data_IF_380635072871
#
_entry.id   IF_380635072871
#
_cell.length_a   1.000
_cell.length_b   1.000
_cell.length_c   1.000
_cell.angle_alpha   90.00
_cell.angle_beta   90.00
_cell.angle_gamma   90.00
#
_symmetry.space_group_name_H-M   'P 1'
#
loop_
_entity.id
_entity.type
_entity.pdbx_description
1 polymer ?
#
# COMPACT_ATOMS: atom_id res chain seq x y z
N UNK A 1 40.90 4.39 4.14
CA UNK A 1 40.25 4.82 3.07
C UNK A 1 40.53 6.36 3.17
N UNK A 2 39.96 6.87 1.75
CA UNK A 2 39.41 8.27 1.77
C UNK A 2 38.02 8.69 2.32
N UNK A 3 37.69 9.44 3.42
CA UNK A 3 36.54 9.84 3.92
C UNK A 3 35.82 10.04 2.45
N UNK A 4 34.56 9.86 1.50
CA UNK A 4 34.09 10.07 0.53
C UNK A 4 32.78 11.82 0.89
N UNK A 5 33.01 12.37 0.64
CA UNK A 5 32.13 13.90 1.07
C UNK A 5 30.71 13.95 0.00
N UNK A 6 29.97 14.05 0.40
CA UNK A 6 28.62 14.35 -0.73
C UNK A 6 27.47 15.46 0.23
N UNK A 7 27.05 16.31 -0.82
CA UNK A 7 26.17 17.35 -0.30
C UNK A 7 24.53 16.39 0.37
N UNK A 8 24.44 15.35 -0.27
CA UNK A 8 23.50 14.72 0.66
C UNK A 8 23.22 13.30 0.64
N UNK A 9 23.39 12.01 1.53
CA UNK A 9 23.17 11.19 1.87
C UNK A 9 22.03 10.34 1.70
N UNK A 10 21.54 9.26 1.16
CA UNK A 10 19.93 8.88 1.38
C UNK A 10 20.64 7.19 1.89
N UNK A 11 19.68 6.94 2.66
CA UNK A 11 19.93 5.50 3.17
C UNK A 11 18.56 4.84 3.17
N UNK A 12 18.92 3.64 2.07
CA UNK A 12 17.61 3.18 1.70
C UNK A 12 17.18 3.60 0.35
N UNK A 13 17.01 3.07 -0.94
CA UNK A 13 16.69 3.19 -1.86
C UNK A 13 15.06 2.58 -2.53
N UNK A 14 14.19 2.36 -1.27
CA UNK A 14 12.59 2.34 -1.96
C UNK A 14 12.16 3.42 -2.20
N UNK A 15 10.74 3.81 -2.81
CA UNK A 15 10.53 5.01 -3.59
C UNK A 15 11.11 6.20 -3.05
N UNK A 16 10.42 6.54 -1.67
CA UNK A 16 11.40 7.70 -1.03
C UNK A 16 12.78 8.07 -1.40
N UNK A 17 13.43 7.08 -0.90
CA UNK A 17 14.57 7.46 -0.99
C UNK A 17 15.34 7.39 -2.42
N UNK A 18 14.81 6.54 -3.58
CA UNK A 18 15.14 7.12 -4.96
C UNK A 18 14.70 8.26 -5.57
N UNK A 19 13.80 8.71 -5.34
CA UNK A 19 12.99 10.15 -5.64
C UNK A 19 13.82 10.62 -4.99
N UNK A 20 13.94 11.05 -3.53
CA UNK A 20 14.62 12.04 -2.71
C UNK A 20 16.27 12.38 -3.95
N UNK A 21 17.04 11.39 -3.60
CA UNK A 21 18.31 11.07 -4.10
C UNK A 21 18.39 11.64 -5.97
N UNK A 22 17.22 11.23 -7.06
CA UNK A 22 17.03 11.94 -7.92
C UNK A 22 16.85 13.24 -8.05
N UNK A 23 15.53 13.55 -6.76
CA UNK A 23 15.70 15.37 -7.34
C UNK A 23 16.74 15.83 -6.51
N UNK A 24 17.21 15.73 -5.32
CA UNK A 24 18.25 16.57 -4.67
C UNK A 24 19.84 16.72 -6.09
N UNK A 25 20.20 15.32 -6.83
CA UNK A 25 21.00 15.41 -7.90
C UNK A 25 20.62 16.53 -9.19
N UNK A 26 19.04 16.52 -9.71
CA UNK A 26 18.61 17.66 -10.17
C UNK A 26 18.81 18.86 -9.91
N UNK A 27 18.70 19.01 -8.66
CA UNK A 27 19.22 20.44 -7.99
C UNK A 27 20.69 20.34 -7.84
N UNK A 28 21.39 20.18 -8.13
CA UNK A 28 22.66 20.24 -8.38
C UNK A 28 23.56 19.73 -7.53
N UNK A 29 22.89 18.92 -6.00
CA UNK A 29 23.79 18.17 -4.65
C UNK A 29 24.51 17.00 -5.33
N UNK A 30 25.73 16.85 -4.86
CA UNK A 30 26.24 15.95 -4.69
C UNK A 30 25.75 14.58 -3.66
N UNK A 31 25.36 13.03 -4.45
CA UNK A 31 24.43 12.56 -3.80
C UNK A 31 25.00 11.05 -4.03
N UNK A 32 24.76 10.59 -2.57
CA UNK A 32 25.10 9.29 -2.34
C UNK A 32 23.73 8.36 -1.81
N UNK A 33 23.89 7.45 -2.68
CA UNK A 33 22.58 6.39 -2.14
C UNK A 33 22.89 4.64 -1.60
N UNK A 34 22.41 4.59 -0.40
CA UNK A 34 22.85 3.62 0.15
C UNK A 34 22.13 2.31 0.28
N UNK A 35 22.10 1.14 -0.15
CA UNK A 35 20.72 -0.19 -0.16
C UNK A 35 21.35 -1.07 0.40
N UNK A 36 20.93 -1.77 1.34
CA UNK A 36 21.22 -2.71 1.65
C UNK A 36 20.94 -4.97 0.87
N UNK A 37 19.64 -4.35 -0.37
CA UNK A 37 18.95 -5.82 -0.56
C UNK A 37 19.48 -5.47 -2.28
N UNK A 38 18.08 -4.76 -2.41
CA UNK A 38 17.76 -4.05 -3.82
C UNK A 38 17.37 -2.71 -3.81
N UNK A 39 17.67 -1.93 -4.82
CA UNK A 39 17.27 -0.99 -5.43
C UNK A 39 15.67 -0.86 -5.85
N UNK A 40 15.28 -0.05 -5.44
CA UNK A 40 13.60 0.17 -5.56
C UNK A 40 12.86 -0.11 -4.13
N UNK A 41 13.78 -1.07 -3.11
CA UNK A 41 12.82 -1.25 -2.08
C UNK A 41 12.20 -2.53 -2.41
N UNK A 42 11.06 -2.28 -0.88
CA UNK A 42 9.86 -3.76 -0.83
C UNK A 42 9.18 -3.72 -2.08
N UNK A 43 8.59 -1.78 -2.54
CA UNK A 43 7.66 -1.90 -3.47
C UNK A 43 7.87 -2.02 -4.49
N UNK A 44 9.21 -2.27 -4.89
CA UNK A 44 9.00 -2.69 -6.16
C UNK A 44 9.46 -4.38 -6.24
N UNK A 45 10.32 -4.69 -5.28
CA UNK A 45 10.71 -6.16 -4.98
C UNK A 45 9.99 -7.05 -4.57
N UNK A 46 9.04 -6.65 -3.27
CA UNK A 46 9.01 -7.51 -2.58
C UNK A 46 7.07 -7.08 -1.94
N UNK A 47 6.60 -6.11 -2.32
CA UNK A 47 5.08 -5.24 -2.22
C UNK A 47 4.25 -5.19 -3.24
N UNK A 48 4.30 -4.04 -3.79
CA UNK A 48 3.41 -3.08 -4.67
C UNK A 48 3.44 -3.93 -5.94
N UNK A 49 4.42 -4.01 -6.88
CA UNK A 49 4.62 -3.96 -7.90
C UNK A 49 4.42 -5.88 -8.20
N UNK A 50 5.31 -6.55 -7.57
CA UNK A 50 5.35 -8.01 -8.01
C UNK A 50 3.37 -8.58 -7.32
N UNK A 51 3.06 -7.91 -5.89
CA UNK A 51 1.59 -8.20 -5.60
C UNK A 51 0.32 -7.76 -7.01
N UNK A 52 0.38 -6.22 -7.91
CA UNK A 52 -0.15 -6.62 -8.67
C UNK A 52 -0.23 -6.87 -9.95
N UNK A 53 1.27 -7.98 -10.29
CA UNK A 53 1.54 -8.49 -11.02
C UNK A 53 0.85 -9.78 -10.52
N UNK A 54 0.71 -10.27 -9.44
CA UNK A 54 0.11 -11.91 -9.46
C UNK A 54 -1.64 -11.42 -9.50
N UNK A 55 -1.55 -10.41 -8.82
CA UNK A 55 -3.49 -9.90 -9.11
C UNK A 55 -3.93 -10.25 -10.20
N UNK A 56 -3.12 -9.07 -11.38
CA UNK A 56 -3.52 -9.52 -12.86
C UNK A 56 -3.38 -10.76 -13.29
N UNK A 57 -2.57 -11.43 -12.89
CA UNK A 57 -2.42 -12.93 -13.41
C UNK A 57 -3.92 -13.55 -12.90
N UNK A 58 -4.27 -13.20 -11.57
CA UNK A 58 -5.41 -14.16 -11.29
C UNK A 58 -6.76 -13.34 -11.95
N UNK A 59 -6.95 -12.02 -11.82
CA UNK A 59 -7.77 -11.88 -12.53
C UNK A 59 -7.88 -12.42 -14.23
N UNK A 60 -7.07 -12.36 -15.36
CA UNK A 60 -7.06 -12.97 -16.12
C UNK A 60 -7.66 -14.39 -15.98
N UNK A 61 -7.06 -15.00 -14.73
CA UNK A 61 -7.59 -16.71 -14.84
C UNK A 61 -9.14 -16.61 -14.53
N UNK A 62 -9.30 -15.62 -13.87
CA UNK A 62 -10.83 -15.45 -13.81
C UNK A 62 -11.93 -14.89 -14.79
N UNK A 63 -11.39 -13.84 -15.53
CA UNK A 63 -12.33 -13.64 -16.80
C UNK A 63 -12.13 -14.80 -17.62
N UNK A 64 -11.18 -15.63 -18.11
CA UNK A 64 -10.93 -16.98 -18.94
C UNK A 64 -12.42 -18.13 -18.10
N UNK A 65 -12.64 -18.10 -17.04
CA UNK A 65 -13.81 -18.95 -16.61
C UNK A 65 -15.23 -18.45 -16.65
N UNK A 66 -15.27 -16.87 -17.25
CA UNK A 66 -16.35 -15.90 -17.57
C UNK A 66 -16.53 -15.71 -18.71
N UNK A 67 -15.34 -16.67 -19.63
CA UNK A 67 -15.52 -16.14 -21.04
C UNK A 67 -16.96 -16.01 -21.77
N UNK A 68 -17.57 -17.36 -21.43
CA UNK A 68 -18.80 -17.17 -22.12
C UNK A 68 -20.06 -16.25 -21.95
N UNK A 69 -19.93 -15.38 -20.96
CA UNK A 69 -20.16 -13.78 -20.21
C UNK A 69 -20.71 -13.23 -21.98
N UNK A 70 -18.73 -13.07 -22.05
CA UNK A 70 -18.57 -12.48 -23.63
C UNK A 70 -19.11 -13.16 -25.22
N UNK A 71 -19.50 -14.17 -25.02
CA UNK A 71 -19.73 -14.90 -25.90
C UNK A 71 -18.46 -16.11 -26.66
N UNK A 72 -17.72 -15.79 -25.61
CA UNK A 72 -16.08 -17.02 -26.11
C UNK A 72 -16.32 -17.97 -25.68
N UNK A 73 -15.36 -18.95 -26.54
CA UNK A 73 -15.44 -20.18 -26.08
C UNK A 73 -13.80 -20.67 -25.46
N UNK A 74 -13.63 -20.99 -24.18
CA UNK A 74 -12.53 -21.70 -23.76
C UNK A 74 -12.31 -22.60 -23.54
N UNK A 75 -11.38 -23.91 -23.70
CA UNK A 75 -11.02 -25.14 -23.33
C UNK A 75 -9.98 -25.31 -22.58
N UNK A 76 -10.37 -26.04 -21.48
CA UNK A 76 -9.00 -26.43 -20.58
C UNK A 76 -7.87 -25.00 -19.80
N UNK A 77 -9.21 -24.48 -19.17
CA UNK A 77 -8.68 -23.36 -18.17
C UNK A 77 -7.82 -23.60 -17.31
N UNK A 78 -6.30 -23.24 -17.51
CA UNK A 78 -5.71 -23.87 -15.98
C UNK A 78 -4.54 -22.90 -15.95
N UNK A 79 -4.02 -22.64 -14.66
CA UNK A 79 -2.77 -21.86 -14.39
C UNK A 79 -1.71 -22.76 -14.53
N UNK A 80 -0.04 -22.90 -14.34
CA UNK A 80 0.94 -22.70 -13.79
C UNK A 80 2.13 -21.85 -12.62
N UNK A 81 1.25 -22.30 -11.37
CA UNK A 81 2.00 -21.29 -10.23
C UNK A 81 3.00 -20.50 -10.53
N UNK A 82 4.22 -21.20 -11.20
CA UNK A 82 5.65 -21.07 -11.17
C UNK A 82 5.73 -19.99 -12.65
N UNK A 83 4.78 -20.27 -13.65
CA UNK A 83 4.88 -19.38 -14.15
C UNK A 83 4.62 -18.06 -14.35
N UNK A 84 3.16 -18.14 -13.24
CA UNK A 84 2.75 -16.94 -12.96
C UNK A 84 3.88 -15.94 -11.63
N UNK A 85 4.34 -16.70 -10.98
CA UNK A 85 5.43 -16.43 -9.98
C UNK A 85 6.77 -15.57 -10.96
N UNK A 86 7.22 -16.58 -11.79
CA UNK A 86 8.43 -16.03 -12.82
C UNK A 86 7.96 -14.47 -13.10
N UNK A 87 6.47 -14.07 -13.67
CA UNK A 87 5.80 -13.24 -14.27
C UNK A 87 6.22 -12.40 -13.62
N UNK A 88 5.71 -11.97 -12.29
CA UNK A 88 6.01 -11.38 -11.25
C UNK A 88 7.42 -11.07 -11.15
N UNK A 89 7.90 -11.71 -11.12
CA UNK A 89 9.75 -11.86 -10.24
C UNK A 89 10.12 -11.02 -11.64
N UNK A 90 10.04 -11.60 -12.74
CA UNK A 90 10.83 -10.86 -13.85
C UNK A 90 10.23 -9.34 -14.07
N UNK A 91 8.83 -8.99 -13.97
CA UNK A 91 8.38 -7.23 -14.09
C UNK A 91 9.57 -6.82 -12.65
N UNK A 92 9.67 -6.97 -11.31
CA UNK A 92 9.98 -6.49 -10.00
C UNK A 92 12.23 -6.62 -10.58
N UNK A 93 12.24 -7.46 -11.57
CA UNK A 93 13.81 -7.68 -11.71
C UNK A 93 13.48 -6.07 -12.84
N UNK A 94 13.11 -5.44 -14.09
CA UNK A 94 12.77 -5.08 -14.47
C UNK A 94 12.76 -3.92 -14.16
N UNK A 95 11.88 -3.43 -13.04
CA UNK A 95 11.83 -2.07 -12.49
C UNK A 95 13.17 -1.67 -11.53
N UNK A 96 13.64 -2.78 -11.00
CA UNK A 96 14.94 -2.89 -10.20
C UNK A 96 15.93 -2.38 -10.98
N UNK A 97 16.08 -2.59 -12.12
CA UNK A 97 17.04 -2.49 -13.10
C UNK A 97 16.67 -1.39 -14.00
N UNK A 98 15.47 -0.54 -13.82
CA UNK A 98 15.34 0.97 -14.55
C UNK A 98 15.76 1.79 -13.18
N UNK A 99 15.51 1.59 -11.77
CA UNK A 99 16.17 2.16 -10.97
C UNK A 99 17.75 2.26 -11.57
N UNK A 100 18.36 0.86 -11.23
CA UNK A 100 19.67 1.35 -11.42
C UNK A 100 20.26 2.11 -12.86
N UNK A 101 19.92 1.92 -14.00
CA UNK A 101 19.77 2.93 -15.06
C UNK A 101 19.23 4.63 -14.68
N UNK A 102 18.71 4.81 -13.31
CA UNK A 102 17.47 6.28 -13.26
C UNK A 102 18.78 7.16 -12.20
N UNK A 103 19.56 5.99 -11.63
CA UNK A 103 20.90 6.30 -10.53
C UNK A 103 21.91 6.98 -11.51
N UNK A 104 22.43 5.83 -12.42
CA UNK A 104 23.26 6.66 -13.61
C UNK A 104 23.15 7.57 -13.92
N UNK A 105 21.89 7.63 -14.82
CA UNK A 105 21.76 8.94 -15.39
C UNK A 105 21.25 10.18 -14.58
N UNK A 106 21.19 10.17 -13.49
CA UNK A 106 21.32 11.15 -12.46
C UNK A 106 22.47 11.09 -11.80
N UNK A 107 24.26 10.81 -12.10
CA UNK A 107 24.70 10.76 -11.57
C UNK A 107 25.12 10.35 -10.22
N UNK A 108 24.01 10.00 -9.49
CA UNK A 108 23.93 8.79 -7.76
C UNK A 108 24.90 7.87 -7.55
N UNK A 109 25.40 8.14 -6.88
CA UNK A 109 26.80 7.18 -6.41
C UNK A 109 26.05 6.35 -5.32
N UNK A 110 25.83 4.95 -5.70
CA UNK A 110 25.50 3.65 -5.64
C UNK A 110 26.30 3.40 -4.35
N UNK A 111 25.86 3.15 -3.08
CA UNK A 111 26.85 2.04 -2.34
C UNK A 111 25.59 0.00 -2.08
N UNK A 112 26.18 -0.37 -2.55
CA UNK A 112 25.49 -1.47 -1.87
C UNK A 112 25.94 -1.82 -0.63
N UNK A 113 25.02 -1.37 0.62
CA UNK A 113 25.65 -2.11 1.83
C UNK A 113 25.06 -1.83 2.98
N UNK A 114 25.32 -2.26 4.40
CA UNK A 114 24.30 -1.85 5.74
C UNK A 114 25.33 -0.70 5.70
N UNK A 115 24.29 0.33 6.24
CA UNK A 115 24.51 1.82 6.61
C UNK A 115 24.53 1.75 8.11
N UNK A 116 25.26 2.43 8.63
CA UNK A 116 24.83 3.16 10.25
C UNK A 116 25.29 4.84 10.42
N UNK A 117 25.32 5.17 11.25
CA UNK A 117 25.58 6.68 11.96
C UNK A 117 26.17 6.65 13.01
N UNK A 118 27.71 6.31 13.12
CA UNK A 118 28.52 6.66 13.84
C UNK A 118 28.41 8.05 14.85
N UNK A 119 28.12 9.24 14.09
CA UNK A 119 28.21 10.55 14.78
C UNK A 119 27.50 11.56 13.61
N UNK A 120 26.80 12.35 14.16
CA UNK A 120 26.39 13.61 13.17
C UNK A 120 26.84 13.91 11.93
N UNK A 121 25.98 13.61 10.55
CA UNK A 121 26.49 13.92 9.71
C UNK A 121 27.80 12.85 9.22
N UNK A 122 28.22 11.91 9.35
CA UNK A 122 28.64 10.81 8.85
C UNK A 122 28.04 9.41 9.38
N UNK A 123 28.48 8.19 7.83
CA UNK A 123 27.94 7.31 7.27
C UNK A 123 28.82 6.40 7.31
N UNK A 124 28.54 5.59 8.10
CA UNK A 124 29.56 4.22 7.98
C UNK A 124 28.98 2.99 7.06
N UNK A 125 29.57 2.49 5.48
CA UNK A 125 28.88 1.56 4.99
C UNK A 125 29.49 0.08 5.03
N UNK A 126 28.89 -1.05 5.58
CA UNK A 126 29.63 -2.15 4.98
C UNK A 126 29.22 -3.21 4.05
N UNK A 127 30.08 -2.86 2.86
CA UNK A 127 29.68 -3.21 1.76
C UNK A 127 30.54 -5.01 1.69
N UNK A 128 30.55 -5.16 0.54
CA UNK A 128 30.94 -6.74 0.43
C UNK A 128 32.42 -6.67 0.30
N UNK A 129 33.14 -5.81 -0.07
CA UNK A 129 34.43 -5.40 -0.70
C UNK A 129 35.31 -4.55 0.71
N UNK A 130 34.14 -4.44 2.09
CA UNK A 130 35.10 -3.81 3.08
C UNK A 130 33.95 -2.60 3.33
N UNK A 131 34.47 -1.35 4.20
CA UNK A 131 33.83 -0.80 4.90
C UNK A 131 34.56 0.72 4.19
N UNK A 132 33.10 1.35 3.78
CA UNK A 132 33.43 3.11 2.97
C UNK A 132 33.02 3.65 4.41
N UNK A 133 33.80 4.99 4.31
CA UNK A 133 33.49 6.08 5.09
C UNK A 133 32.63 7.42 4.58
N UNK A 134 31.90 8.00 4.74
CA UNK A 134 30.95 8.78 4.14
C UNK A 134 30.46 10.03 4.95
N UNK A 135 30.99 10.86 4.54
CA UNK A 135 30.24 12.39 5.28
C UNK A 135 29.00 13.34 4.46
N UNK A 136 28.15 13.70 5.01
CA UNK A 136 27.68 14.53 4.33
C UNK A 136 26.74 16.19 5.13
N UNK A 137 26.68 17.35 4.43
CA UNK A 137 25.90 18.13 5.71
C UNK A 137 23.55 17.41 6.13
N UNK A 138 23.77 17.13 5.03
CA UNK A 138 21.79 15.93 5.01
C UNK A 138 22.12 14.86 5.14
N UNK A 139 21.21 14.15 5.60
CA UNK A 139 21.11 12.67 5.54
C UNK A 139 19.66 12.34 5.17
N UNK A 140 19.36 11.66 4.91
CA UNK A 140 17.96 11.17 4.56
C UNK A 140 17.82 9.69 4.56
N UNK A 141 16.92 9.47 5.53
CA UNK A 141 16.63 7.61 6.17
C UNK A 141 15.55 7.66 5.69
N UNK A 142 15.24 6.57 4.68
CA UNK A 142 14.55 5.81 3.74
C UNK A 142 14.50 4.63 3.78
N UNK A 143 14.29 3.93 5.05
CA UNK A 143 14.65 2.12 5.26
C UNK A 143 13.66 1.83 5.46
N UNK A 144 12.41 2.15 5.50
CA UNK A 144 11.38 1.56 5.18
C UNK A 144 10.89 0.62 6.70
N UNK A 145 10.27 -0.31 6.00
CA UNK A 145 9.36 -1.01 7.06
C UNK A 145 9.43 -2.85 7.00
N UNK A 146 9.38 -3.81 7.40
CA UNK A 146 9.03 -5.13 7.02
C UNK A 146 7.92 -5.34 7.77
N UNK A 147 7.65 -7.31 7.51
CA UNK A 147 6.36 -7.40 8.52
C UNK A 147 6.79 -7.39 10.08
N UNK A 148 5.63 -7.11 10.55
CA UNK A 148 5.45 -7.53 11.98
C UNK A 148 5.83 -8.61 12.34
N UNK A 149 5.88 -9.54 13.27
CA UNK A 149 6.11 -10.98 14.05
C UNK A 149 5.23 -10.77 15.01
N UNK A 150 4.19 -11.29 15.20
CA UNK A 150 3.65 -11.63 16.81
C UNK A 150 4.42 -13.12 17.26
N UNK A 151 4.46 -13.16 18.93
CA UNK A 151 4.83 -14.51 19.22
C UNK A 151 4.41 -15.46 19.16
N UNK A 152 4.30 -16.24 18.67
CA UNK A 152 4.07 -17.61 18.33
C UNK A 152 3.23 -17.68 16.80
N UNK A 153 3.17 -16.46 16.45
CA UNK A 153 3.04 -16.70 15.15
C UNK A 153 3.97 -16.55 14.03
N UNK A 154 5.34 -16.38 14.19
CA UNK A 154 6.26 -16.21 13.37
C UNK A 154 6.51 -17.17 12.12
N UNK A 155 6.94 -16.33 11.12
CA UNK A 155 6.91 -17.19 10.14
C UNK A 155 8.13 -17.86 9.99
N UNK A 156 7.53 -19.30 8.95
CA UNK A 156 8.85 -20.23 8.95
C UNK A 156 9.15 -20.39 7.66
N UNK A 157 8.60 -19.45 6.71
CA UNK A 157 8.61 -19.92 5.54
C UNK A 157 8.57 -21.08 4.55
N UNK A 158 7.59 -21.78 5.51
CA UNK A 158 7.09 -23.23 4.77
C UNK A 158 5.71 -23.47 5.03
N UNK A 159 5.21 -22.82 6.40
CA UNK A 159 3.91 -23.37 6.75
C UNK A 159 2.93 -21.76 7.41
N UNK A 160 3.85 -20.92 7.79
CA UNK A 160 3.67 -19.41 7.92
C UNK A 160 4.16 -19.08 7.33
N UNK A 161 3.50 -17.55 6.57
CA UNK A 161 4.45 -17.09 5.63
C UNK A 161 4.07 -15.99 5.55
N UNK A 162 5.00 -14.65 5.49
CA UNK A 162 4.95 -13.17 5.57
C UNK A 162 4.79 -12.73 3.77
N UNK A 163 4.58 -11.93 3.20
CA UNK A 163 4.45 -11.36 1.81
C UNK A 163 5.67 -11.86 0.93
N UNK A 164 6.73 -11.67 1.67
CA UNK A 164 8.22 -12.29 1.06
C UNK A 164 7.38 -14.12 0.69
N UNK A 165 7.44 -14.74 1.69
CA UNK A 165 7.10 -16.00 0.95
C UNK A 165 5.85 -16.17 0.37
N UNK A 166 4.86 -15.31 0.62
CA UNK A 166 3.57 -15.16 0.02
C UNK A 166 3.51 -14.53 -1.75
N UNK A 167 4.88 -13.82 -1.68
CA UNK A 167 4.49 -13.32 -3.49
C UNK A 167 5.94 -15.25 -4.06
N UNK A 168 6.58 -15.60 -3.76
CA UNK A 168 6.98 -16.75 -4.08
C UNK A 168 6.57 -18.38 -3.74
N UNK A 169 5.30 -18.24 -4.09
CA UNK A 169 4.97 -20.03 -2.75
C UNK A 169 5.25 -20.57 -3.69
N UNK A 170 6.31 -21.87 -2.66
CA UNK A 170 6.65 -22.99 -3.07
C UNK A 170 5.82 -23.74 -3.72
N UNK A 171 4.39 -24.03 -3.45
CA UNK A 171 3.12 -24.57 -3.89
C UNK A 171 1.72 -24.11 -3.73
N UNK A 172 0.97 -24.24 -4.22
CA UNK A 172 -0.52 -23.26 -4.48
C UNK A 172 -1.24 -24.04 -3.06
N UNK A 173 -1.64 -23.20 -1.64
CA UNK A 173 -2.39 -23.31 -1.19
C UNK A 173 -3.43 -24.47 -1.02
N UNK A 174 -4.07 -25.23 -0.48
CA UNK A 174 -4.88 -25.80 -0.75
C UNK A 174 -6.27 -25.30 0.39
N UNK A 175 -6.16 -25.06 1.74
CA UNK A 175 -6.75 -24.30 2.55
C UNK A 175 -5.73 -23.71 3.40
N UNK A 176 -5.68 -22.35 3.16
CA UNK A 176 -5.61 -20.63 3.60
C UNK A 176 -6.03 -20.19 4.52
N UNK A 177 -5.65 -20.14 5.40
CA UNK A 177 -5.82 -18.51 6.51
C UNK A 177 -4.59 -17.46 6.23
N UNK A 178 -5.60 -16.35 6.39
CA UNK A 178 -4.96 -15.04 5.88
C UNK A 178 -5.26 -14.26 7.45
N UNK A 179 -3.90 -14.02 8.24
CA UNK A 179 -3.76 -13.27 9.81
C UNK A 179 -3.81 -11.76 9.35
N UNK A 180 -5.09 -11.03 9.08
CA UNK A 180 -5.29 -9.65 9.12
C UNK A 180 -5.92 -9.53 7.95
N UNK A 181 -7.20 -8.73 7.84
CA UNK A 181 -7.99 -8.26 6.71
C UNK A 181 -7.27 -6.86 6.24
N UNK A 182 -6.24 -6.23 6.29
CA UNK A 182 -5.60 -4.87 6.04
C UNK A 182 -5.05 -4.98 4.45
N UNK A 183 -5.06 -3.84 3.42
CA UNK A 183 -4.81 -4.19 2.15
C UNK A 183 -3.83 -5.16 1.97
N UNK A 184 -2.52 -5.53 2.58
CA UNK A 184 -1.90 -7.07 1.93
C UNK A 184 -2.18 -8.08 2.28
N UNK A 185 -3.34 -8.29 3.43
CA UNK A 185 -4.17 -9.50 3.82
C UNK A 185 -5.06 -9.76 2.78
N UNK A 186 -5.80 -8.46 2.30
CA UNK A 186 -7.17 -8.83 1.48
C UNK A 186 -6.49 -9.54 0.14
N UNK A 187 -5.14 -8.59 -0.26
CA UNK A 187 -4.68 -8.92 -1.99
C UNK A 187 -4.41 -10.06 -1.40
N UNK A 188 -3.35 -10.66 -0.94
CA UNK A 188 -3.37 -12.29 -0.79
C UNK A 188 -4.36 -13.06 -0.73
N UNK A 189 -5.05 -12.64 0.24
CA UNK A 189 -6.42 -13.40 -0.15
C UNK A 189 -7.41 -13.84 -1.16
N UNK A 190 -7.34 -12.69 -1.79
CA UNK A 190 -7.72 -12.38 -3.14
C UNK A 190 -7.35 -13.42 -4.48
N UNK A 191 -5.99 -13.16 -4.29
CA UNK A 191 -4.90 -13.86 -5.48
C UNK A 191 -5.10 -14.89 -5.12
N UNK A 192 -4.80 -16.04 -3.78
CA UNK A 192 -5.18 -17.11 -3.60
C UNK A 192 -6.48 -17.93 -3.89
N UNK A 193 -7.25 -17.23 -3.20
CA UNK A 193 -9.07 -17.29 -3.64
C UNK A 193 -9.18 -18.14 -4.58
N UNK A 194 -9.15 -16.94 -5.49
CA UNK A 194 -9.48 -16.48 -7.59
C UNK A 194 -8.93 -17.83 -8.09
N UNK A 195 -7.55 -18.33 -7.62
CA UNK A 195 -6.42 -19.12 -8.18
C UNK A 195 -6.99 -20.83 -7.81
N UNK A 196 -8.18 -20.96 -6.33
CA UNK A 196 -9.04 -22.24 -5.75
C UNK A 196 -8.52 -22.28 -4.69
N UNK A 197 -7.89 -21.82 -3.66
CA UNK A 197 -7.18 -22.08 -2.15
C UNK A 197 -8.62 -21.95 -1.43
N UNK A 198 -9.76 -22.52 -0.58
CA UNK A 198 -10.36 -22.59 0.42
C UNK A 198 -9.45 -21.82 1.61
N UNK A 199 -10.18 -20.50 1.02
CA UNK A 199 -8.94 -19.27 2.01
C UNK A 199 -10.14 -18.46 3.20
N UNK A 200 -9.64 -18.45 4.19
CA UNK A 200 -10.62 -18.17 5.88
C UNK A 200 -9.17 -16.91 6.39
N UNK A 201 -10.11 -15.67 6.24
CA UNK A 201 -9.31 -14.15 6.77
C UNK A 201 -10.12 -14.19 8.13
N UNK A 202 -8.53 -13.64 8.98
CA UNK A 202 -9.62 -13.75 10.73
C UNK A 202 -8.82 -12.44 10.82
N UNK A 203 -9.79 -11.38 11.48
CA UNK A 203 -9.43 -9.86 11.31
C UNK A 203 -10.05 -9.68 13.23
N UNK A 204 -8.89 -8.76 13.42
CA UNK A 204 -9.27 -8.69 14.95
C UNK A 204 -10.03 -7.41 15.50
N UNK A 205 -10.23 -6.78 14.76
CA UNK A 205 -11.32 -5.53 14.77
C UNK A 205 -12.65 -5.97 13.97
N UNK A 206 -13.66 -4.90 13.98
CA UNK A 206 -14.95 -5.36 13.64
C UNK A 206 -15.61 -5.53 12.56
N UNK A 207 -14.28 -5.41 11.25
CA UNK A 207 -14.65 -5.48 10.42
C UNK A 207 -13.46 -5.56 9.30
N UNK A 208 -14.05 -6.05 8.17
CA UNK A 208 -12.61 -6.41 7.26
C UNK A 208 -12.14 -4.32 6.46
N UNK A 209 -10.51 -4.59 6.39
CA UNK A 209 -10.41 -3.42 5.93
C UNK A 209 -10.62 -2.29 6.63
N UNK A 210 -10.41 -2.41 8.28
CA UNK A 210 -11.06 -1.44 9.26
C UNK A 210 -10.88 -0.09 9.32
N UNK A 211 -9.58 0.06 7.91
CA UNK A 211 -9.52 1.82 7.80
C UNK A 211 -10.20 2.71 6.89
N UNK A 212 -10.99 1.82 5.92
CA UNK A 212 -12.05 2.14 4.76
C UNK A 212 -13.43 2.66 5.72
N UNK A 213 -14.01 3.26 4.90
CA UNK A 213 -15.67 3.72 5.47
C UNK A 213 -16.29 2.34 5.57
N UNK A 214 -17.25 2.32 6.21
CA UNK A 214 -18.01 1.02 6.90
C UNK A 214 -18.94 0.47 6.20
N UNK A 215 -19.13 1.66 5.29
CA UNK A 215 -20.49 0.98 4.10
C UNK A 215 -19.15 0.08 3.08
N UNK A 216 -17.97 0.38 2.95
CA UNK A 216 -16.88 -0.22 1.89
C UNK A 216 -16.82 -1.72 2.25
N UNK A 217 -16.34 -1.28 3.62
CA UNK A 217 -15.76 -2.59 4.59
C UNK A 217 -17.25 -3.28 4.79
N UNK A 218 -18.42 -3.13 4.53
CA UNK A 218 -19.73 -3.88 5.15
C UNK A 218 -19.86 -4.58 3.21
N UNK A 219 -19.58 -4.03 2.22
CA UNK A 219 -19.71 -4.47 0.90
C UNK A 219 -18.55 -5.29 0.24
N UNK A 220 -17.56 -4.93 0.93
CA UNK A 220 -16.17 -5.93 0.58
C UNK A 220 -16.26 -7.17 1.30
N UNK A 221 -17.44 -6.84 2.32
CA UNK A 221 -17.50 -8.60 3.24
C UNK A 221 -18.35 -9.15 2.34
N UNK A 222 -19.46 -8.75 1.87
CA UNK A 222 -20.25 -9.14 1.11
C UNK A 222 -19.63 -9.84 -0.34
N UNK A 223 -19.03 -8.98 -0.64
CA UNK A 223 -18.24 -9.78 -2.12
C UNK A 223 -17.35 -10.52 -1.88
N UNK A 224 -16.46 -10.29 -0.75
CA UNK A 224 -15.54 -11.91 -0.48
C UNK A 224 -16.25 -12.97 -0.21
N UNK A 225 -17.51 -12.76 0.61
CA UNK A 225 -18.32 -13.55 0.81
C UNK A 225 -19.10 -14.61 -0.27
N UNK A 226 -19.46 -14.07 -1.07
CA UNK A 226 -19.83 -14.22 -2.52
C UNK A 226 -19.01 -14.97 -3.08
N UNK A 227 -17.33 -14.81 -3.01
CA UNK A 227 -16.11 -15.46 -3.85
C UNK A 227 -15.44 -16.39 -2.76
N UNK A 228 -16.27 -16.62 -2.45
CA UNK A 228 -16.18 -18.37 -1.36
C UNK A 228 -15.30 -18.08 0.14
N UNK A 229 -14.72 -16.92 0.45
CA UNK A 229 -13.58 -16.49 1.18
C UNK A 229 -14.69 -16.92 2.80
N UNK A 230 -14.28 -16.96 3.61
CA UNK A 230 -14.34 -17.32 5.02
C UNK A 230 -14.06 -16.27 5.84
N UNK A 231 -15.29 -14.98 6.34
CA UNK A 231 -14.50 -14.04 7.17
C UNK A 231 -14.80 -13.92 8.40
N UNK A 232 -13.93 -13.91 9.72
CA UNK A 232 -13.79 -14.00 10.71
C UNK A 232 -13.52 -12.51 11.60
N UNK A 233 -14.20 -12.21 11.97
CA UNK A 233 -13.95 -10.62 12.24
C UNK A 233 -14.30 -11.01 13.94
N UNK A 234 -13.52 -9.96 14.47
CA UNK A 234 -13.71 -9.86 15.82
C UNK A 234 -13.01 -10.85 16.52
N UNK A 235 -12.19 -11.81 15.82
CA UNK A 235 -11.87 -13.15 15.96
C UNK A 235 -10.02 -12.92 16.41
N UNK A 236 -9.58 -13.60 17.07
CA UNK A 236 -7.89 -13.08 17.55
C UNK A 236 -7.18 -14.89 17.42
N UNK A 237 -6.37 -14.78 16.82
CA UNK A 237 -5.71 -15.99 16.54
C UNK A 237 -4.53 -16.13 17.72
N UNK A 238 -5.09 -17.57 18.44
CA UNK A 238 -4.27 -17.12 19.49
C UNK A 238 -2.89 -17.94 19.78
N UNK A 239 -3.00 -19.01 19.18
CA UNK A 239 -1.76 -20.16 18.69
C UNK A 239 -1.20 -21.06 17.28
N UNK A 240 -0.40 -21.40 16.60
CA UNK A 240 -0.58 -21.90 15.51
C UNK A 240 0.38 -23.22 15.94
N UNK A 241 -0.04 -24.39 15.97
CA UNK A 241 0.40 -25.53 16.36
C UNK A 241 0.43 -26.03 15.03
N UNK A 242 2.41 -26.18 14.82
CA UNK A 242 3.08 -26.71 13.50
C UNK A 242 2.97 -28.48 13.65
N UNK A 243 2.49 -28.87 12.49
CA UNK A 243 2.86 -30.76 12.34
C UNK A 243 3.42 -30.39 10.92
N UNK A 244 3.89 -31.97 10.82
CA UNK A 244 4.22 -31.97 9.36
C UNK A 244 2.71 -31.34 8.11
N UNK A 245 3.28 -30.93 7.76
CA UNK A 245 2.45 -29.98 6.13
C UNK A 245 0.89 -29.88 6.80
N UNK A 246 1.00 -29.25 7.86
CA UNK A 246 -0.31 -28.48 8.43
C UNK A 246 -0.04 -27.79 9.65
N UNK A 247 -1.11 -26.74 9.77
CA UNK A 247 -1.10 -25.48 11.35
C UNK A 247 -2.65 -26.09 11.49
N UNK A 248 -2.93 -26.45 12.29
CA UNK A 248 -4.15 -26.13 13.84
C UNK A 248 -3.84 -24.62 13.65
N UNK A 249 -4.89 -23.95 13.94
CA UNK A 249 -5.42 -22.51 14.10
C UNK A 249 -5.85 -22.48 15.31
N UNK A 250 -5.77 -21.88 16.48
CA UNK A 250 -6.43 -21.83 16.98
C UNK A 250 -6.88 -20.23 17.59
N UNK A 251 -8.53 -20.24 16.95
CA UNK A 251 -9.15 -18.80 17.33
C UNK A 251 -9.60 -18.55 18.19
N UNK A 252 -9.88 -17.51 18.85
CA UNK A 252 -10.70 -17.15 19.98
C UNK A 252 -11.79 -16.00 19.18
N UNK A 253 -13.18 -16.02 19.59
CA UNK A 253 -13.90 -14.62 19.45
C UNK A 253 -14.85 -14.80 20.88
N UNK A 254 -16.12 -13.69 20.46
CA UNK A 254 -16.89 -13.49 21.51
C UNK A 254 -17.63 -15.13 22.61
N UNK A 255 -17.46 -16.28 21.36
CA UNK A 255 -18.09 -17.59 21.97
C UNK A 255 -17.02 -18.62 22.47
N UNK A 256 -15.87 -18.66 22.49
CA UNK A 256 -14.68 -18.68 23.01
C UNK A 256 -13.54 -19.79 21.91
N UNK A 257 -12.98 -20.56 21.93
CA UNK A 257 -11.43 -21.07 21.42
C UNK A 257 -12.29 -21.96 20.61
N UNK A 258 -12.26 -22.12 18.78
CA UNK A 258 -11.97 -22.95 17.84
C UNK A 258 -10.72 -23.49 17.34
N UNK A 259 -11.02 -24.25 17.16
CA UNK A 259 -9.39 -25.46 15.91
C UNK A 259 -9.81 -25.47 14.77
N UNK A 260 -9.30 -24.69 13.92
CA UNK A 260 -9.14 -25.28 12.46
C UNK A 260 -7.72 -25.49 11.54
N UNK A 261 -8.03 -26.33 11.00
CA UNK A 261 -6.72 -26.97 10.39
C UNK A 261 -6.67 -26.18 8.54
N UNK A 262 -5.38 -25.64 8.54
CA UNK A 262 -4.69 -25.06 7.48
C UNK A 262 -3.29 -26.21 6.89
N UNK A 263 -3.22 -25.73 5.46
CA UNK A 263 -1.88 -26.20 5.19
C UNK A 263 -0.87 -24.96 5.00
N UNK A 264 -1.41 -24.02 5.07
CA UNK A 264 -0.59 -22.66 4.69
C UNK A 264 -1.16 -21.13 5.49
N UNK A 265 -0.45 -20.30 6.28
CA UNK A 265 -1.08 -19.12 6.85
C UNK A 265 0.11 -18.26 6.83
N UNK A 266 -0.61 -17.19 6.04
CA UNK A 266 -0.25 -16.26 5.71
C UNK A 266 -0.22 -14.75 6.80
N UNK A 267 0.69 -14.45 7.73
CA UNK A 267 0.80 -13.25 8.58
C UNK A 267 0.67 -11.98 8.28
N UNK A 268 -0.33 -11.34 8.47
CA UNK A 268 -0.42 -9.86 7.59
C UNK A 268 -0.97 -9.17 8.52
N UNK A 269 -0.39 -8.87 10.18
CA UNK A 269 -0.33 -8.31 11.30
C UNK A 269 -0.27 -7.00 11.51
N UNK A 270 0.27 -6.39 10.09
CA UNK A 270 0.88 -5.01 10.07
C UNK A 270 2.86 -5.21 9.74
N UNK A 271 2.92 -3.50 9.91
CA UNK A 271 4.59 -3.70 10.16
C UNK A 271 5.13 -2.63 11.07
N UNK A 272 6.49 -3.31 11.03
CA UNK A 272 7.48 -2.22 11.67
C UNK A 272 8.08 -1.53 11.23
N UNK A 273 9.11 -0.37 11.35
CA UNK A 273 9.91 0.46 10.53
C UNK A 273 11.20 0.04 11.25
N UNK A 274 12.01 -0.02 10.24
CA UNK A 274 13.27 -0.63 9.97
C UNK A 274 14.77 0.57 10.57
N UNK A 275 14.47 0.33 11.98
CA UNK A 275 15.09 1.67 12.64
C UNK A 275 16.39 0.79 13.61
N UNK A 276 16.70 -0.25 13.52
CA UNK A 276 17.55 -1.53 14.31
C UNK A 276 19.13 -0.73 13.88
N UNK A 277 20.27 -1.12 14.04
CA UNK A 277 21.43 -0.88 13.80
C UNK A 277 21.95 0.03 13.04
N UNK A 278 21.27 1.21 13.32
CA UNK A 278 21.41 2.90 12.62
C UNK A 278 21.99 3.76 13.07
N UNK A 279 22.24 3.20 14.40
CA UNK A 279 22.74 4.23 15.71
C UNK A 279 22.24 5.47 16.04
N UNK A 280 20.77 5.04 15.49
CA UNK A 280 19.98 6.83 15.95
C UNK A 280 19.57 7.02 17.39
N UNK A 281 19.77 6.02 18.28
CA UNK A 281 19.50 6.40 19.84
C UNK A 281 20.79 7.08 20.28
N UNK A 282 22.37 7.10 19.41
CA UNK A 282 23.26 7.96 20.16
C UNK A 282 23.24 9.54 19.90
N UNK A 283 22.57 9.13 18.38
CA UNK A 283 22.01 11.02 18.14
C UNK A 283 20.99 11.45 18.87
N UNK A 284 20.52 10.93 19.57
CA UNK A 284 18.97 11.70 20.11
C UNK A 284 17.88 11.37 18.97
N UNK A 285 17.68 10.83 18.52
CA UNK A 285 16.63 10.42 17.21
C UNK A 285 15.32 10.14 18.42
N UNK A 286 14.31 10.94 18.16
CA UNK A 286 13.02 10.02 18.82
C UNK A 286 12.40 9.25 18.13
N UNK A 287 11.92 8.26 19.05
CA UNK A 287 11.55 6.80 18.26
C UNK A 287 9.78 6.44 19.23
N UNK A 288 8.98 6.51 18.56
CA UNK A 288 7.64 6.39 19.14
C UNK A 288 7.57 4.51 18.11
N UNK A 289 7.38 4.01 19.45
CA UNK A 289 7.72 2.32 19.24
C UNK A 289 8.22 1.68 18.03
N UNK A 290 8.18 1.96 17.14
CA UNK A 290 9.08 1.66 16.17
C UNK A 290 8.98 2.45 14.64
N UNK A 291 8.60 3.83 14.89
CA UNK A 291 8.92 4.58 13.81
C UNK A 291 9.90 6.09 14.44
N UNK A 292 9.95 6.49 13.41
CA UNK A 292 11.29 8.33 13.45
C UNK A 292 10.24 8.88 13.89
N UNK A 293 10.08 9.47 14.92
CA UNK A 293 9.05 10.60 15.09
C UNK A 293 9.43 11.62 14.14
N UNK A 294 8.46 12.50 13.31
CA UNK A 294 9.42 13.77 12.58
C UNK A 294 8.23 14.95 12.34
N UNK A 295 8.55 15.92 12.30
CA UNK A 295 7.89 17.19 12.18
C UNK A 295 7.13 16.84 10.37
N UNK A 296 6.20 17.97 10.28
CA UNK A 296 5.80 18.16 8.66
C UNK A 296 6.31 18.28 7.87
N UNK A 297 7.98 18.36 7.62
CA UNK A 297 8.69 19.04 6.77
C UNK A 297 9.90 17.11 7.32
N UNK A 298 9.06 16.24 7.74
CA UNK A 298 10.43 15.07 7.95
C UNK A 298 11.13 15.34 8.47
N UNK A 299 11.83 16.45 9.09
CA UNK A 299 13.06 16.34 10.38
C UNK A 299 12.49 15.65 11.50
N UNK A 300 14.00 14.99 11.73
CA UNK A 300 13.93 14.25 13.41
C UNK A 300 13.92 14.86 14.16
N UNK A 301 14.39 16.26 14.69
CA UNK A 301 14.91 17.30 15.52
C UNK A 301 16.34 17.26 15.71
N UNK A 302 17.32 16.29 14.93
CA UNK A 302 18.11 16.41 14.61
C UNK A 302 18.92 17.03 13.29
N UNK A 303 19.96 18.48 13.64
CA UNK A 303 19.88 19.26 12.69
C UNK A 303 20.79 18.30 11.45
N UNK A 304 20.16 18.66 10.07
CA UNK A 304 21.09 17.69 9.02
C UNK A 304 20.36 16.49 8.86
N UNK A 305 19.63 15.74 9.58
CA UNK A 305 19.12 14.24 9.62
C UNK A 305 17.63 14.57 9.46
N UNK A 306 16.74 13.61 8.29
CA UNK A 306 15.61 13.53 7.95
C UNK A 306 15.22 12.19 7.76
N UNK A 307 13.90 12.20 8.04
CA UNK A 307 13.17 10.59 7.86
C UNK A 307 12.02 10.76 7.11
N UNK A 308 12.14 9.55 6.12
CA UNK A 308 10.43 9.83 5.05
C UNK A 308 10.02 8.33 4.78
N UNK A 309 9.16 8.26 4.74
CA UNK A 309 8.19 7.02 4.14
C UNK A 309 8.11 6.24 5.58
N UNK A 310 7.80 4.99 4.88
CA UNK A 310 7.66 4.11 6.35
C UNK A 310 8.05 4.04 7.81
N UNK A 311 9.68 3.90 7.74
CA UNK A 311 10.34 4.40 8.63
C UNK A 311 9.96 6.04 9.60
N UNK A 312 9.14 6.51 9.01
CA UNK A 312 8.54 7.98 9.49
C UNK A 312 7.14 7.90 10.27
N UNK A 313 6.65 6.28 9.42
CA UNK A 313 4.95 6.02 10.02
C UNK A 313 3.68 6.14 9.19
N UNK A 314 3.17 6.17 9.38
CA UNK A 314 1.48 5.87 8.97
C UNK A 314 1.11 7.24 7.99
N UNK A 315 0.58 7.56 6.91
CA UNK A 315 0.55 6.23 6.26
C UNK A 315 1.37 5.12 5.53
N UNK A 316 1.76 4.15 5.38
CA UNK A 316 2.51 3.21 4.51
C UNK A 316 2.42 2.89 3.34
N UNK A 317 2.44 3.99 2.59
CA UNK A 317 2.12 4.44 0.99
C UNK A 317 3.41 5.09 0.80
N UNK A 318 3.68 4.08 -1.14
CA UNK A 318 5.10 4.36 -1.83
C UNK A 318 5.13 6.34 -2.44
N UNK A 319 3.69 6.31 -2.43
CA UNK A 319 3.21 7.94 -3.47
C UNK A 319 3.68 8.71 -2.19
N UNK A 320 3.44 8.39 -0.55
CA UNK A 320 3.34 9.57 0.79
C UNK A 320 5.21 9.47 0.52
N UNK A 321 5.72 8.16 0.53
CA UNK A 321 7.00 8.39 0.56
C UNK A 321 8.06 9.01 -0.49
N UNK A 322 7.59 8.55 -1.91
CA UNK A 322 7.59 9.81 -2.92
C UNK A 322 7.64 11.32 -2.94
N UNK A 323 6.56 11.39 -2.69
CA UNK A 323 6.55 13.04 -1.99
C UNK A 323 7.27 13.38 -0.93
N UNK A 324 7.32 13.01 0.02
CA UNK A 324 7.66 12.95 1.37
C UNK A 324 9.68 13.20 0.52
N UNK A 325 10.21 12.42 -0.20
CA UNK A 325 11.56 12.49 -0.77
C UNK A 325 11.89 13.54 -1.61
N UNK A 326 10.64 14.15 -2.52
CA UNK A 326 11.18 15.19 -3.47
C UNK A 326 10.38 16.63 -2.17
N UNK A 327 9.67 16.70 -1.38
CA UNK A 327 9.62 18.09 -0.40
C UNK A 327 11.39 17.93 0.40
N UNK A 328 11.62 16.88 0.79
CA UNK A 328 12.76 17.10 1.81
C UNK A 328 14.08 17.56 0.88
N UNK A 329 14.63 16.79 -0.30
CA UNK A 329 15.36 17.00 -1.08
C UNK A 329 15.18 19.07 -2.12
N UNK A 330 14.22 19.34 -1.69
CA UNK A 330 14.00 20.46 -2.48
C UNK A 330 14.02 21.30 -0.90
N UNK A 331 13.38 21.34 0.38
CA UNK A 331 14.25 21.86 1.50
C UNK A 331 15.60 22.11 1.60
N UNK A 332 16.07 20.81 1.53
CA UNK A 332 17.74 20.97 1.52
C UNK A 332 18.40 21.70 0.75
N UNK A 333 17.51 22.25 -0.75
CA UNK A 333 18.50 22.50 -1.74
C UNK A 333 18.18 24.07 -1.29
N UNK A 334 17.55 24.14 0.02
CA UNK A 334 16.98 26.22 0.38
C UNK A 334 15.84 26.40 -0.40
N UNK A 335 15.05 25.52 -0.97
CA UNK A 335 13.32 25.40 -1.67
C UNK A 335 12.82 25.98 -0.54
N UNK A 336 11.14 26.19 -0.47
CA UNK A 336 10.25 26.31 0.09
C UNK A 336 9.04 25.68 0.03
N UNK A 337 9.49 24.41 0.20
CA UNK A 337 7.86 22.88 -0.49
C UNK A 337 6.71 23.26 1.05
N UNK A 338 5.92 22.99 0.24
CA UNK A 338 4.57 22.56 1.26
C UNK A 338 4.52 21.32 1.47
N UNK A 339 4.23 21.26 3.45
CA UNK A 339 3.80 20.06 3.44
C UNK A 339 3.01 19.06 3.15
N UNK A 340 2.74 17.70 3.48
CA UNK A 340 1.80 16.96 2.55
C UNK A 340 0.35 17.00 3.64
N UNK A 341 -0.70 17.46 3.36
CA UNK A 341 -1.92 17.71 4.18
C UNK A 341 -1.86 15.94 4.06
N UNK A 342 -2.49 15.70 5.66
CA UNK A 342 -2.35 14.17 5.97
C UNK A 342 -3.79 13.21 5.07
N UNK A 343 -4.78 14.34 4.68
CA UNK A 343 -6.09 14.01 4.09
C UNK A 343 -6.19 13.77 2.91
N UNK A 344 -5.07 13.91 2.46
CA UNK A 344 -4.56 14.64 0.81
C UNK A 344 -4.28 13.05 -0.09
N UNK A 345 -3.84 12.35 0.77
CA UNK A 345 -3.35 11.33 0.57
C UNK A 345 -4.03 9.75 0.63
N UNK A 346 -4.69 9.13 -1.14
CA UNK A 346 -5.51 7.92 -1.11
C UNK A 346 -4.67 6.98 -0.96
N UNK A 347 -5.90 6.06 0.01
CA UNK A 347 -5.57 4.52 -0.26
C UNK A 347 -6.10 3.70 -1.28
N UNK A 348 -5.46 2.69 -1.84
CA UNK A 348 -6.04 1.84 -2.57
C UNK A 348 -6.12 0.33 -2.33
N UNK A 349 -6.34 -0.30 -2.45
CA UNK A 349 -6.53 -1.99 -2.24
C UNK A 349 -6.98 -2.67 -3.58
N UNK A 350 -6.03 -3.67 -4.15
CA UNK A 350 -6.23 -3.89 -5.25
C UNK A 350 -6.74 -5.82 -5.41
N UNK A 351 -7.83 -5.79 -4.57
CA UNK A 351 -8.60 -6.68 -4.16
C UNK A 351 -9.65 -6.71 -5.33
N UNK A 352 -10.35 -8.25 -5.75
CA UNK A 352 -11.74 -7.61 -6.52
C UNK A 352 -13.17 -7.80 -5.85
N UNK A 353 -13.60 -7.15 -5.49
CA UNK A 353 -13.88 -5.74 -6.16
C UNK A 353 -12.59 -5.22 -5.63
N UNK A 354 -12.17 -3.69 -6.55
CA UNK A 354 -10.99 -3.09 -6.18
C UNK A 354 -11.31 -1.70 -4.67
N UNK A 355 -10.78 -1.13 -3.95
CA UNK A 355 -11.14 -0.46 -3.28
C UNK A 355 -10.22 0.61 -3.09
N UNK A 356 -10.69 2.30 -2.84
CA UNK A 356 -10.06 2.67 -3.12
C UNK A 356 -10.68 3.91 -2.28
N UNK A 357 -9.60 5.01 -1.48
CA UNK A 357 -10.46 6.04 -0.81
C UNK A 357 -9.55 7.27 -0.18
N UNK A 358 -9.72 8.69 -0.30
CA UNK A 358 -9.27 9.77 0.26
C UNK A 358 -10.10 10.53 0.74
N UNK A 359 -9.58 11.07 1.87
CA UNK A 359 -10.24 11.92 3.43
C UNK A 359 -10.98 11.65 4.05
N UNK A 360 -11.65 12.08 4.75
CA UNK A 360 -12.80 11.44 5.66
C UNK A 360 -13.64 10.47 5.55
N UNK A 361 -13.63 9.48 6.38
CA UNK A 361 -15.09 8.70 6.56
C UNK A 361 -16.28 9.25 6.69
N UNK A 362 -17.28 8.96 6.55
CA UNK A 362 -18.32 9.80 7.19
C UNK A 362 -18.48 9.90 8.69
N UNK A 363 -17.87 8.91 9.50
CA UNK A 363 -17.66 8.65 10.86
C UNK A 363 -16.48 9.30 11.39
N UNK A 364 -15.83 9.66 10.73
CA UNK A 364 -14.81 11.03 10.92
C UNK A 364 -15.07 12.14 11.10
N UNK A 365 -16.04 12.48 10.01
CA UNK A 365 -16.69 13.90 9.62
C UNK A 365 -17.07 14.23 10.33
N UNK A 366 -18.62 13.42 10.88
CA UNK A 366 -19.24 13.77 11.64
C UNK A 366 -18.61 13.51 13.12
N UNK A 367 -17.33 12.77 13.45
CA UNK A 367 -16.74 13.24 14.71
C UNK A 367 -16.08 14.51 15.30
N UNK A 368 -15.58 14.89 13.61
CA UNK A 368 -15.17 16.37 13.35
C UNK A 368 -16.01 17.72 13.94
N UNK A 369 -17.24 17.30 13.96
CA UNK A 369 -18.18 17.53 14.09
C UNK A 369 -19.04 18.73 12.55
N UNK A 370 -18.58 17.92 11.37
CA UNK A 370 -19.12 18.82 10.23
C UNK A 370 -20.30 17.80 9.94
N UNK A 371 -21.74 18.94 9.30
CA UNK A 371 -23.06 18.88 8.68
C UNK A 371 -22.87 18.33 7.68
N UNK A 372 -23.11 16.67 7.22
CA UNK A 372 -22.77 16.22 5.77
C UNK A 372 -23.40 16.58 5.23
N UNK A 373 -23.29 16.39 4.09
CA UNK A 373 -24.40 16.07 2.68
C UNK A 373 -23.54 14.47 2.03
N UNK A 374 -24.12 13.72 2.05
CA UNK A 374 -23.65 12.48 1.25
C UNK A 374 -24.05 11.60 0.36
N UNK A 375 -23.48 11.36 -0.79
CA UNK A 375 -24.25 11.14 -2.03
C UNK A 375 -23.39 9.61 -2.60
N UNK A 376 -24.28 8.56 -2.85
CA UNK A 376 -23.84 7.31 -3.39
C UNK A 376 -24.20 6.90 -4.89
N UNK A 377 -23.42 6.18 -5.26
CA UNK A 377 -24.04 5.79 -6.89
C UNK A 377 -23.46 4.55 -7.29
N UNK A 378 -24.73 3.85 -7.32
CA UNK A 378 -24.02 2.13 -7.53
C UNK A 378 -23.82 1.95 -8.95
N UNK A 379 -22.63 1.28 -8.72
CA UNK A 379 -22.32 0.79 -10.31
C UNK A 379 -22.97 -0.37 -11.24
N UNK A 380 -24.32 -0.57 -11.19
CA UNK A 380 -25.34 -1.24 -12.04
C UNK A 380 -25.90 -0.05 -12.30
N UNK A 381 -25.94 1.46 -12.32
CA UNK A 381 -26.54 2.33 -12.80
C UNK A 381 -25.58 3.12 -13.61
N UNK A 382 -24.09 2.62 -14.23
CA UNK A 382 -23.29 2.80 -15.60
C UNK A 382 -23.22 1.84 -16.20
N UNK A 383 -23.64 2.56 -17.20
CA UNK A 383 -23.68 1.77 -18.77
C UNK A 383 -22.22 1.27 -18.87
N UNK A 384 -21.25 2.21 -18.49
CA UNK A 384 -19.80 1.08 -18.71
C UNK A 384 -19.36 0.46 -17.98
N UNK A 385 -19.78 0.19 -16.79
CA UNK A 385 -19.81 -0.92 -15.76
C UNK A 385 -20.81 -1.88 -15.94
N UNK A 386 -21.83 -2.04 -16.67
CA UNK A 386 -22.48 -3.13 -17.02
C UNK A 386 -21.95 -3.39 -18.21
N UNK A 387 -21.21 -3.27 -19.56
CA UNK A 387 -21.09 -3.29 -20.87
C UNK A 387 -19.85 -4.05 -20.86
N UNK A 388 -18.67 -3.72 -19.32
CA UNK A 388 -17.86 -4.53 -18.50
C UNK A 388 -17.79 -5.55 -18.10
N UNK A 389 -18.86 -6.06 -17.67
CA UNK A 389 -19.63 -7.12 -16.70
C UNK A 389 -19.06 -6.77 -15.08
N UNK A 390 -18.85 -5.79 -15.14
CA UNK A 390 -18.27 -5.25 -13.39
C UNK A 390 -19.71 -4.45 -12.83
N UNK A 391 -20.62 -4.72 -12.85
CA UNK A 391 -21.64 -4.07 -11.97
C UNK A 391 -21.49 -3.87 -10.74
N UNK A 392 -20.84 -4.56 -10.27
CA UNK A 392 -20.91 -4.91 -8.82
C UNK A 392 -19.86 -3.51 -7.97
N UNK A 393 -20.19 -2.64 -7.02
CA UNK A 393 -19.66 -1.66 -6.13
C UNK A 393 -20.49 -0.50 -6.31
N UNK A 394 -19.81 0.53 -5.50
CA UNK A 394 -20.46 1.63 -5.45
C UNK A 394 -19.48 2.78 -5.55
N UNK A 395 -19.84 4.27 -5.70
CA UNK A 395 -18.91 5.13 -5.29
C UNK A 395 -19.79 6.17 -4.43
N UNK A 396 -19.00 6.86 -3.06
CA UNK A 396 -19.57 7.51 -2.14
C UNK A 396 -18.76 8.77 -2.17
N UNK A 397 -19.34 9.87 -2.04
CA UNK A 397 -18.69 11.05 -1.17
C UNK A 397 -19.53 12.32 -0.51
N UNK A 398 -18.62 12.69 0.26
CA UNK A 398 -18.94 13.34 1.46
C UNK A 398 -18.55 14.78 1.62
N UNK A 399 -19.61 15.65 1.70
CA UNK A 399 -19.60 17.14 1.53
C UNK A 399 -19.85 17.59 2.90
N UNK A 400 -19.31 18.66 3.62
CA UNK A 400 -19.64 19.96 4.34
C UNK A 400 -20.93 20.46 3.69
N UNK A 401 -22.23 20.31 4.44
CA UNK A 401 -23.50 20.67 3.90
C UNK A 401 -23.23 22.69 4.79
N UNK A 402 -22.18 23.23 4.49
CA UNK A 402 -21.89 24.81 5.32
C UNK A 402 -21.24 24.84 4.25
N UNK A 403 -20.10 24.71 3.44
CA UNK A 403 -19.28 25.18 2.63
C UNK A 403 -19.01 24.50 0.78
N UNK A 404 -19.47 23.34 1.39
CA UNK A 404 -19.44 22.43 -0.40
C UNK A 404 -18.25 21.98 -0.38
N UNK A 405 -17.16 22.08 0.22
CA UNK A 405 -16.26 21.36 0.08
C UNK A 405 -16.00 20.11 0.45
N UNK A 406 -15.17 18.81 -0.52
CA UNK A 406 -15.16 17.61 -1.14
C UNK A 406 -14.71 17.18 0.42
N UNK A 407 -15.03 16.69 1.46
CA UNK A 407 -14.31 15.92 2.50
C UNK A 407 -14.09 14.50 2.22
N UNK A 408 -14.76 14.17 1.64
CA UNK A 408 -14.33 12.37 1.71
C UNK A 408 -14.64 11.78 0.53
N UNK A 409 -14.30 10.77 -0.13
CA UNK A 409 -14.82 9.93 -1.30
C UNK A 409 -14.14 8.07 -1.24
N UNK A 410 -14.69 7.18 -1.18
CA UNK A 410 -15.02 6.53 -1.10
C UNK A 410 -16.09 5.23 -2.15
N UNK A 411 -14.69 4.23 -2.37
CA UNK A 411 -15.27 3.59 -3.85
C UNK A 411 -14.87 2.36 -3.46
N UNK A 412 -15.69 1.42 -3.96
CA UNK A 412 -15.54 -0.16 -4.13
C UNK A 412 -16.04 -0.37 -5.52
N UNK A 413 -15.43 -1.19 -6.26
CA UNK A 413 -15.51 -1.92 -7.56
C UNK A 413 -14.21 -1.68 -8.48
N UNK A 414 -14.68 -1.78 -9.97
CA UNK A 414 -14.18 -2.17 -10.98
C UNK A 414 -13.15 -0.75 -10.99
N UNK A 415 -11.69 -0.35 -11.19
CA UNK A 415 -11.10 0.29 -11.90
C UNK A 415 -10.84 1.30 -10.62
N UNK A 416 -11.93 1.40 -9.47
CA UNK A 416 -11.47 2.59 -8.56
C UNK A 416 -10.43 2.87 -8.10
N UNK A 417 -9.51 2.14 -8.27
CA UNK A 417 -7.72 2.62 -7.89
C UNK A 417 -7.20 3.86 -8.84
N UNK A 418 -7.33 3.80 -9.86
CA UNK A 418 -7.77 4.38 -11.08
C UNK A 418 -8.32 6.12 -11.07
N UNK A 419 -9.60 5.93 -10.51
CA UNK A 419 -10.47 6.68 -10.90
C UNK A 419 -10.35 7.58 -9.48
N UNK A 420 -9.78 6.84 -8.33
CA UNK A 420 -9.95 7.66 -7.06
C UNK A 420 -9.70 9.16 -7.13
N UNK A 421 -7.83 8.99 -8.12
CA UNK A 421 -7.56 10.32 -8.56
C UNK A 421 -8.13 11.63 -9.23
N UNK A 422 -9.37 11.36 -9.78
CA UNK A 422 -9.98 12.42 -10.22
C UNK A 422 -10.42 13.55 -8.46
N UNK A 423 -10.73 12.70 -7.21
CA UNK A 423 -11.35 12.94 -6.02
C UNK A 423 -9.86 13.91 -5.54
N UNK A 424 -8.64 13.12 -5.69
CA UNK A 424 -7.47 13.59 -4.94
C UNK A 424 -6.99 14.72 -5.66
N UNK A 425 -7.25 15.04 -6.95
CA UNK A 425 -7.03 16.51 -7.46
C UNK A 425 -7.80 17.76 -7.31
N UNK A 426 -9.56 17.28 -7.35
CA UNK A 426 -10.47 17.85 -6.76
C UNK A 426 -10.01 18.73 -5.11
N UNK A 427 -9.68 17.65 -4.18
CA UNK A 427 -9.15 18.17 -3.04
C UNK A 427 -8.09 18.75 -2.76
N UNK A 428 -6.94 18.80 -3.80
CA UNK A 428 -6.05 19.67 -3.37
C UNK A 428 -6.17 20.73 -4.41
N UNK A 429 -6.66 20.92 -5.47
CA UNK A 429 -7.75 22.08 -5.66
C UNK A 429 -9.12 22.45 -4.91
N UNK A 430 -9.04 22.60 -3.62
CA UNK A 430 -10.46 22.98 -2.88
C UNK A 430 -11.73 22.98 -3.66
N UNK A 431 -11.88 21.80 -4.27
CA UNK A 431 -13.20 21.58 -5.01
C UNK A 431 -14.44 21.57 -4.31
N UNK A 432 -15.20 22.24 -4.76
CA UNK A 432 -16.58 22.23 -4.14
C UNK A 432 -17.51 21.37 -4.98
N UNK A 433 -19.23 21.06 -4.42
CA UNK A 433 -19.99 20.40 -5.03
C UNK A 433 -20.04 21.12 -6.65
N UNK A 434 -20.40 22.19 -6.33
CA UNK A 434 -20.64 22.89 -7.37
C UNK A 434 -19.54 22.50 -8.52
N UNK A 435 -18.54 22.67 -8.42
CA UNK A 435 -17.63 22.64 -9.60
C UNK A 435 -17.91 20.96 -10.46
N UNK A 436 -17.72 20.28 -9.14
CA UNK A 436 -18.04 18.74 -9.40
C UNK A 436 -19.38 18.41 -10.51
N UNK A 437 -20.02 18.95 -9.76
CA UNK A 437 -21.13 19.28 -10.49
C UNK A 437 -21.52 19.84 -12.13
N UNK A 438 -20.50 20.87 -12.39
CA UNK A 438 -20.89 21.84 -13.32
C UNK A 438 -19.73 20.88 -14.73
N UNK A 439 -18.73 19.63 -14.04
CA UNK A 439 -17.45 19.12 -14.89
C UNK A 439 -18.19 18.68 -15.61
N UNK A 440 -17.72 18.56 -16.58
CA UNK A 440 -18.20 17.42 -18.04
C UNK A 440 -17.83 16.36 -18.30
N UNK A 441 -18.05 15.05 -17.29
CA UNK A 441 -17.24 14.54 -17.53
C UNK A 441 -17.81 13.11 -18.80
N UNK A 442 -16.49 12.42 -19.28
CA UNK A 442 -16.68 11.94 -20.81
C UNK A 442 -17.84 10.31 -20.59
N UNK A 443 -18.42 10.05 -21.64
CA UNK A 443 -19.17 9.46 -22.00
C UNK A 443 -18.76 8.21 -23.29
N UNK A 444 -19.07 6.65 -23.05
CA UNK A 444 -19.26 6.31 -21.88
C UNK A 444 -17.64 5.69 -21.27
N UNK A 445 -18.20 6.22 -19.75
CA UNK A 445 -16.77 5.84 -19.14
C UNK A 445 -17.53 5.49 -17.53
N UNK A 446 -16.56 5.06 -16.87
CA UNK A 446 -16.61 4.67 -15.06
C UNK A 446 -16.52 5.95 -14.22
N UNK A 447 -16.08 7.27 -14.96
CA UNK A 447 -15.93 7.86 -14.08
C UNK A 447 -17.36 9.56 -13.90
N UNK A 448 -18.22 8.68 -15.20
CA UNK A 448 -19.29 9.47 -14.92
C UNK A 448 -20.08 9.14 -13.41
N UNK A 449 -20.12 7.82 -12.68
CA UNK A 449 -20.42 7.50 -11.66
C UNK A 449 -19.68 8.30 -10.27
N UNK A 450 -18.97 9.05 -10.43
CA UNK A 450 -18.15 10.33 -9.48
C UNK A 450 -18.98 11.16 -9.77
N UNK A 451 -19.52 11.71 -10.96
CA UNK A 451 -20.73 12.67 -11.25
C UNK A 451 -21.95 12.75 -10.50
N UNK A 452 -22.63 11.27 -10.91
CA UNK A 452 -23.62 10.69 -10.43
C UNK A 452 -23.89 10.73 -9.16
N UNK A 453 -22.90 10.25 -8.34
CA UNK A 453 -22.03 10.37 -6.64
C UNK A 453 -22.40 11.81 -6.00
N UNK A 454 -21.74 12.88 -6.89
CA UNK A 454 -22.04 14.28 -6.28
C UNK A 454 -23.36 14.64 -6.61
N UNK A 455 -23.91 14.89 -7.76
CA UNK A 455 -25.80 14.92 -7.64
C UNK A 455 -26.36 13.77 -6.73
N UNK A 456 -25.99 12.83 -6.32
CA UNK A 456 -26.84 12.23 -5.21
C UNK A 456 -27.16 13.03 -4.14
N UNK A 457 -25.40 13.22 -3.62
CA UNK A 457 -25.47 14.30 -2.29
C UNK A 457 -26.56 15.16 -2.10
N UNK A 458 -27.08 15.57 -3.43
CA UNK A 458 -27.58 16.61 -3.59
C UNK A 458 -29.13 16.57 -3.93
N UNK A 459 -29.65 15.94 -3.85
CA UNK A 459 -30.96 14.84 -4.46
C UNK A 459 -31.29 15.28 -5.54
N UNK A 460 -30.17 15.35 -6.92
CA UNK A 460 -30.19 15.49 -8.39
C UNK A 460 -29.78 14.06 -8.92
N UNK A 461 -29.54 13.30 -8.63
CA UNK A 461 -29.22 11.72 -9.24
C UNK A 461 -29.91 11.65 -10.47
N UNK A 462 -29.71 11.49 -11.44
CA UNK A 462 -30.61 11.36 -12.42
C UNK A 462 -30.43 9.82 -13.16
N UNK A 463 -29.45 8.91 -12.83
CA UNK A 463 -29.47 7.24 -13.07
C UNK A 463 -29.86 6.15 -12.26
N UNK A 464 -30.20 6.82 -11.09
CA UNK A 464 -31.16 6.01 -9.96
C UNK A 464 -31.92 6.23 -9.31
#
# INVERSE_FOLDING_TARGET
MAVQTFDVIVIGAGPGGYVAAIRASQLGQKVAIIERENLGGICLNWGCIPTKALLRSAEVFHLMHRAKEFGLSVTGVAFDLNAVVARSRGVAKQLSGGIGHLMKKHKVTVFMGAATLPAKGKVTVKTDKGVEELTAKSIILATGARARELPGLEADGDLVWTYRHALQPKRMPKKLLVIGSGAIGIEFASFFNTLGADTTVVEVMDRVLPVEDAEVSAFAKKAFVKQGMKILEKTTVKKLDRSAGKVVAHLEDAKGITSMEFDTVISAVGIVGNIEDLGLETLGVKIDRTHVVTDEFCRTGVEGLYAIGDIAGAPWLAHKASHEGVMVAELIAGGHPHPIKPGSIAGCTYCHPQVASVGMTEAKAKEAGFTLKVGRFPFIGNGKAIALGEAEGFIKTIFDAKTGELLGAHMIGAEVTELIQGYVIGRALETTEEDLINTVFPHPTLSEMMHESVLDAYGRALHI
#
